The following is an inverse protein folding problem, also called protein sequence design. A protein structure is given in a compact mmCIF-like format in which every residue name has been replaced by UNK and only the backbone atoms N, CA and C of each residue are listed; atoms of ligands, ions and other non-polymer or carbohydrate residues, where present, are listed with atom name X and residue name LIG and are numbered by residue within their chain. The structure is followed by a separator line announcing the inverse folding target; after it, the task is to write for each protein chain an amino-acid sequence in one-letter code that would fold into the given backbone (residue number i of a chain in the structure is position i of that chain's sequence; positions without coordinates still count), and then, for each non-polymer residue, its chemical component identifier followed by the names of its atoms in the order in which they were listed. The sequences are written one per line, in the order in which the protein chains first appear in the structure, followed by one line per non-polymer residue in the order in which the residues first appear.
data_IF_961563669859
#
_entry.id   IF_961563669859
#
_cell.length_a   1.000
_cell.length_b   1.000
_cell.length_c   1.000
_cell.angle_alpha   90.00
_cell.angle_beta   90.00
_cell.angle_gamma   90.00
#
_symmetry.space_group_name_H-M   'P 1'
#
loop_
_entity.id
_entity.type
_entity.pdbx_description
1 polymer ?
#
# COMPACT_ATOMS: atom_id res chain seq x y z
N UNK A 1 16.47 3.63 -2.56
CA UNK A 1 15.35 4.25 -1.87
C UNK A 1 15.65 3.91 -0.05
N UNK A 2 15.74 4.08 0.89
CA UNK A 2 15.64 3.69 2.61
C UNK A 2 14.31 4.28 2.58
N UNK A 3 12.97 3.25 3.34
CA UNK A 3 12.30 3.55 3.63
C UNK A 3 11.89 2.53 5.00
N UNK A 4 10.62 2.93 5.49
CA UNK A 4 10.12 2.01 7.09
C UNK A 4 10.06 1.00 6.64
N UNK A 5 10.29 -0.23 7.19
CA UNK A 5 9.45 -1.29 7.25
C UNK A 5 8.55 -1.73 7.65
N UNK A 6 7.66 -1.03 8.34
CA UNK A 6 6.57 -1.20 8.81
C UNK A 6 5.38 -0.65 7.54
N UNK A 7 4.31 -1.28 7.39
CA UNK A 7 3.08 -0.89 6.67
C UNK A 7 3.55 -0.66 4.70
N UNK A 8 3.22 -0.51 4.13
CA UNK A 8 3.87 -0.74 2.85
C UNK A 8 4.44 -0.29 2.32
N UNK A 9 5.58 0.19 2.32
CA UNK A 9 6.75 0.16 2.03
C UNK A 9 7.63 -1.31 2.12
N UNK A 10 7.54 -2.06 3.02
CA UNK A 10 7.97 -3.51 3.46
C UNK A 10 7.48 -4.35 2.57
N UNK A 11 6.48 -4.21 1.39
CA UNK A 11 6.12 -4.82 0.21
C UNK A 11 6.45 -4.05 -0.99
N UNK A 12 6.93 -3.22 -1.01
CA UNK A 12 7.35 -2.27 -2.19
C UNK A 12 8.93 -2.87 -2.51
N UNK A 13 9.49 -2.31 -1.39
CA UNK A 13 11.16 -2.75 -1.69
C UNK A 13 11.09 -4.08 -1.33
N UNK A 14 11.88 -4.46 -2.22
CA UNK A 14 12.97 -5.95 -1.59
C UNK A 14 14.09 -5.28 -1.23
N UNK A 15 14.59 -5.64 0.38
CA UNK A 15 15.58 -5.23 1.19
C UNK A 15 17.02 -5.90 0.63
N UNK A 16 18.04 -4.69 0.20
CA UNK A 16 19.34 -4.90 -0.90
C UNK A 16 19.19 -5.13 -2.29
N UNK A 17 17.92 -5.22 -3.09
CA UNK A 17 17.75 -5.60 -4.17
C UNK A 17 17.15 -3.95 -4.86
N UNK A 18 16.18 -3.75 -4.39
CA UNK A 18 15.09 -2.43 -5.02
C UNK A 18 15.20 -1.53 -4.02
N UNK A 19 16.32 -1.58 -3.26
CA UNK A 19 16.13 -0.50 -1.92
C UNK A 19 16.41 -1.36 -0.75
N UNK A 20 16.93 -0.41 0.46
CA UNK A 20 16.98 -1.12 1.70
C UNK A 20 15.36 -0.53 2.87
N UNK A 21 15.45 -1.66 3.83
CA UNK A 21 14.16 -1.15 5.02
C UNK A 21 15.05 -0.12 5.80
N UNK A 22 14.57 0.63 6.65
CA UNK A 22 14.37 1.18 8.25
C UNK A 22 13.88 0.60 8.93
N UNK A 23 14.03 0.65 10.02
CA UNK A 23 13.50 0.49 10.87
C UNK A 23 13.43 1.91 11.86
N UNK A 24 12.21 2.53 12.18
CA UNK A 24 12.08 4.03 12.62
C UNK A 24 12.03 3.92 14.23
N UNK A 25 11.94 3.14 15.04
CA UNK A 25 12.35 2.41 16.43
C UNK A 25 13.72 2.70 16.30
N UNK A 26 14.22 2.46 15.50
CA UNK A 26 15.96 1.88 15.80
C UNK A 26 16.76 3.14 14.69
N UNK A 27 16.34 4.58 15.11
CA UNK A 27 17.13 5.89 14.28
C UNK A 27 18.81 5.77 14.03
N UNK A 28 19.15 5.22 15.04
CA UNK A 28 20.75 5.23 14.97
C UNK A 28 21.32 4.11 14.10
N UNK A 29 20.72 2.71 13.64
CA UNK A 29 21.08 1.90 13.65
C UNK A 29 20.13 2.28 11.73
N UNK A 30 19.39 3.11 11.53
CA UNK A 30 18.95 3.99 10.23
C UNK A 30 20.01 4.51 9.54
N UNK A 31 20.70 5.70 10.39
CA UNK A 31 21.60 6.41 10.33
C UNK A 31 22.98 5.35 9.66
N UNK A 32 23.39 4.72 10.66
CA UNK A 32 24.50 4.00 10.38
C UNK A 32 24.46 3.04 8.44
N UNK A 33 22.88 2.06 8.80
CA UNK A 33 23.29 1.78 6.99
C UNK A 33 23.05 2.68 5.85
N UNK A 34 22.53 4.14 6.25
CA UNK A 34 22.75 5.06 5.03
C UNK A 34 24.64 5.66 5.16
N UNK A 35 25.17 5.52 6.07
CA UNK A 35 26.70 5.81 5.87
C UNK A 35 26.95 4.98 5.04
N UNK A 36 26.95 3.36 5.56
CA UNK A 36 26.96 2.20 5.49
C UNK A 36 27.18 2.08 3.66
N UNK A 37 25.76 2.36 3.16
CA UNK A 37 25.43 2.32 1.46
C UNK A 37 26.62 3.37 0.86
N UNK A 38 26.80 5.01 1.77
CA UNK A 38 27.59 5.90 0.85
C UNK A 38 28.99 5.53 0.45
N UNK A 39 29.03 4.62 2.01
CA UNK A 39 30.42 4.17 2.02
C UNK A 39 31.08 2.99 0.67
N UNK A 40 30.17 2.65 0.76
CA UNK A 40 29.85 1.64 -0.48
C UNK A 40 29.92 2.16 -2.16
N UNK A 41 29.02 3.16 -2.09
CA UNK A 41 29.01 3.56 -3.18
C UNK A 41 30.14 4.44 -3.51
N UNK A 42 31.14 5.02 -2.64
CA UNK A 42 32.21 6.26 -2.91
C UNK A 42 33.37 4.76 -3.29
N UNK A 43 33.48 3.58 -2.08
CA UNK A 43 34.24 2.34 -2.83
C UNK A 43 33.93 1.79 -4.28
N UNK A 44 32.69 1.85 -4.32
CA UNK A 44 32.05 1.18 -6.16
C UNK A 44 30.89 1.67 -6.24
N UNK A 45 31.40 2.65 -7.34
CA UNK A 45 30.12 3.44 -8.07
C UNK A 45 28.73 2.70 -8.68
N UNK A 46 29.31 1.33 -8.73
CA UNK A 46 28.69 0.32 -9.64
C UNK A 46 27.45 0.11 -8.76
N UNK A 47 27.49 0.08 -7.46
CA UNK A 47 26.38 0.01 -5.81
C UNK A 47 25.20 0.35 -6.27
N UNK A 48 25.82 1.72 -6.75
CA UNK A 48 24.05 2.79 -7.00
C UNK A 48 23.39 2.81 -8.03
N UNK A 49 24.50 2.34 -9.04
CA UNK A 49 23.55 1.75 -10.22
C UNK A 49 22.97 0.09 -10.31
N UNK A 50 23.39 -0.52 -9.06
CA UNK A 50 22.46 -1.26 -9.02
C UNK A 50 21.31 -1.58 -8.44
N UNK A 51 21.56 -1.00 -7.43
CA UNK A 51 20.16 -0.31 -6.43
C UNK A 51 18.96 0.30 -7.68
N UNK A 52 19.45 1.67 -8.17
CA UNK A 52 18.69 2.06 -8.85
C UNK A 52 17.85 1.24 -9.89
N UNK A 53 18.80 0.36 -10.46
CA UNK A 53 18.12 -0.45 -12.01
C UNK A 53 17.55 -1.39 -11.05
N UNK A 54 17.52 -1.95 -10.03
CA UNK A 54 17.00 -2.76 -9.40
C UNK A 54 15.49 -1.98 -8.97
N UNK A 55 15.52 -0.82 -8.42
CA UNK A 55 14.26 0.40 -7.84
C UNK A 55 13.71 0.50 -9.10
N UNK A 56 13.83 0.53 -10.28
CA UNK A 56 13.31 1.04 -11.76
C UNK A 56 12.27 -0.81 -11.92
N UNK A 57 13.87 -1.36 -12.47
CA UNK A 57 12.62 -3.27 -12.29
C UNK A 57 11.27 -3.51 -11.29
N UNK A 58 11.52 -3.13 -10.34
CA UNK A 58 10.70 -3.03 -9.15
C UNK A 58 9.58 -2.75 -9.57
N UNK A 59 9.42 -1.27 -9.78
CA UNK A 59 8.09 -0.69 -10.14
C UNK A 59 7.28 -0.86 -11.48
N UNK A 60 7.90 -1.21 -12.54
CA UNK A 60 7.37 -1.86 -14.06
C UNK A 60 7.15 -3.00 -13.71
N UNK A 61 7.83 -3.75 -12.60
CA UNK A 61 6.61 -5.20 -12.62
C UNK A 61 5.86 -5.32 -11.92
N UNK A 62 5.55 -4.14 -11.27
CA UNK A 62 4.60 -4.46 -9.89
C UNK A 62 3.27 -3.19 -9.80
N UNK A 63 4.10 -1.82 -9.92
CA UNK A 63 3.60 -0.29 -9.54
C UNK A 63 3.13 0.07 -10.43
N UNK A 64 2.26 -0.43 -12.39
CA UNK A 64 2.49 0.83 -12.95
C UNK A 64 0.74 0.87 -13.34
N UNK A 65 0.30 1.79 -13.93
CA UNK A 65 -1.18 2.15 -13.65
C UNK A 65 -1.66 1.30 -15.04
N UNK A 66 -0.85 0.73 -16.00
CA UNK A 66 -1.41 -0.30 -16.83
C UNK A 66 -1.97 -1.52 -16.56
N UNK A 67 -1.00 -2.38 -15.79
CA UNK A 67 -1.38 -3.17 -14.98
C UNK A 67 -2.78 -3.27 -13.95
N UNK A 68 -2.18 -2.11 -13.54
CA UNK A 68 -3.87 -1.82 -12.32
C UNK A 68 -5.26 -1.71 -13.29
N UNK A 69 -4.80 -1.08 -14.64
CA UNK A 69 -6.58 -0.76 -15.33
C UNK A 69 -7.33 -2.30 -15.56
N UNK A 70 -5.59 -3.11 -16.41
CA UNK A 70 -5.92 -4.40 -16.91
C UNK A 70 -6.81 -5.44 -15.74
N UNK A 71 -6.10 -5.17 -14.38
CA UNK A 71 -6.66 -6.21 -13.25
C UNK A 71 -7.88 -5.73 -12.93
N UNK A 72 -8.23 -3.96 -13.12
CA UNK A 72 -9.21 -3.39 -12.48
C UNK A 72 -10.45 -4.10 -13.54
N UNK A 73 -10.62 -3.99 -14.64
CA UNK A 73 -11.83 -4.32 -15.31
C UNK A 73 -12.01 -5.63 -15.26
N UNK A 74 -10.93 -6.46 -15.19
CA UNK A 74 -11.05 -7.81 -15.45
C UNK A 74 -12.13 -8.48 -13.39
N UNK A 75 -12.13 -7.60 -12.52
CA UNK A 75 -12.35 -7.72 -11.53
C UNK A 75 -13.41 -7.44 -11.77
N UNK A 76 -13.75 -6.05 -12.45
CA UNK A 76 -15.26 -5.80 -12.46
C UNK A 76 -16.37 -6.46 -13.19
N UNK A 77 -15.67 -7.52 -14.13
CA UNK A 77 -16.39 -8.10 -15.10
C UNK A 77 -16.71 -9.59 -14.40
N UNK A 78 -15.59 -10.52 -13.16
CA UNK A 78 -15.76 -11.10 -12.50
C UNK A 78 -16.81 -11.39 -11.52
N UNK A 79 -16.69 -10.01 -10.28
CA UNK A 79 -17.57 -9.42 -9.24
C UNK A 79 -19.16 -9.27 -10.09
N UNK A 80 -18.65 -8.40 -10.97
CA UNK A 80 -20.17 -8.20 -11.93
C UNK A 80 -21.52 -9.17 -12.00
N UNK A 81 -20.67 -10.79 -12.52
CA UNK A 81 -21.27 -12.04 -12.81
C UNK A 81 -21.47 -12.11 -11.66
N UNK A 82 -20.91 -12.30 -10.20
CA UNK A 82 -20.87 -13.24 -9.58
C UNK A 82 -22.10 -12.55 -8.11
N UNK A 83 -21.96 -11.33 -8.80
CA UNK A 83 -22.99 -10.10 -7.77
C UNK A 83 -24.64 -10.89 -8.37
N UNK A 84 -24.50 -11.14 -9.59
CA UNK A 84 -25.49 -11.81 -9.83
C UNK A 84 -26.16 -13.73 -9.37
N UNK A 85 -25.42 -14.16 -9.42
CA UNK A 85 -25.13 -15.82 -9.25
C UNK A 85 -25.31 -15.88 -7.37
N UNK A 86 -24.61 -14.88 -6.71
CA UNK A 86 -24.66 -14.69 -5.52
C UNK A 86 -25.63 -14.02 -4.53
N UNK A 87 -26.73 -13.32 -5.44
CA UNK A 87 -27.72 -12.41 -4.65
C UNK A 87 -28.45 -13.08 -3.53
N UNK A 88 -29.02 -14.05 -3.88
CA UNK A 88 -29.90 -14.73 -2.61
C UNK A 88 -29.48 -14.75 -1.11
N UNK A 89 -27.89 -15.38 -0.91
CA UNK A 89 -27.06 -15.37 -0.15
C UNK A 89 -26.86 -14.55 0.50
N UNK A 90 -26.64 -13.26 -0.61
CA UNK A 90 -26.07 -11.92 0.14
C UNK A 90 -27.11 -10.92 0.83
N UNK A 91 -28.56 -11.30 0.27
CA UNK A 91 -29.47 -10.80 0.89
C UNK A 91 -29.67 -10.66 3.22
N UNK A 92 -29.40 -11.32 3.24
CA UNK A 92 -29.34 -11.32 4.84
C UNK A 92 -27.94 -10.47 5.54
N UNK A 93 -27.03 -10.54 4.63
CA UNK A 93 -25.69 -10.24 5.28
C UNK A 93 -25.98 -8.11 4.77
N UNK A 94 -26.99 -8.05 3.82
CA UNK A 94 -27.67 -6.76 3.16
C UNK A 94 -28.22 -6.40 4.40
N UNK A 95 -29.55 -6.96 4.47
CA UNK A 95 -30.04 -6.39 5.68
C UNK A 95 -29.68 -5.96 7.11
N UNK A 96 -28.52 -7.23 7.32
CA UNK A 96 -27.35 -7.03 8.61
C UNK A 96 -26.44 -5.30 8.53
N UNK A 97 -26.30 -5.38 7.31
CA UNK A 97 -25.64 -3.92 7.09
C UNK A 97 -26.13 -2.81 7.17
N UNK A 98 -27.55 -2.96 6.46
CA UNK A 98 -28.40 -1.79 6.47
C UNK A 98 -28.76 -1.22 7.84
N UNK A 99 -28.97 -2.01 8.70
CA UNK A 99 -29.54 -2.41 10.56
C UNK A 99 -28.34 -1.45 11.02
N UNK A 100 -26.73 -2.04 10.50
CA UNK A 100 -25.99 -1.49 11.10
C UNK A 100 -25.18 -0.27 10.51
N UNK A 101 -25.73 0.25 9.20
CA UNK A 101 -25.79 1.73 9.08
C UNK A 101 -26.73 2.67 9.99
N UNK A 102 -27.97 2.26 10.04
CA UNK A 102 -28.98 2.96 10.15
C UNK A 102 -28.80 3.05 11.76
N UNK A 103 -28.35 2.26 12.45
CA UNK A 103 -28.65 2.00 13.72
C UNK A 103 -27.64 2.49 14.62
N UNK A 104 -26.23 2.01 13.73
CA UNK A 104 -25.04 2.35 14.62
C UNK A 104 -24.20 3.92 14.17
N UNK A 105 -23.84 3.65 12.58
CA UNK A 105 -22.84 4.71 12.20
C UNK A 105 -23.66 5.62 12.19
N UNK A 106 -24.93 5.93 11.79
CA UNK A 106 -25.77 7.23 11.51
C UNK A 106 -25.37 7.78 12.76
N UNK A 107 -25.78 7.32 14.00
CA UNK A 107 -26.09 7.61 15.29
C UNK A 107 -24.88 8.36 16.05
N UNK A 108 -23.07 7.36 15.54
CA UNK A 108 -22.01 8.13 15.72
C UNK A 108 -21.62 9.55 14.78
N UNK A 109 -22.02 9.00 13.45
CA UNK A 109 -21.63 10.44 12.63
C UNK A 109 -22.39 12.04 13.29
N UNK A 110 -24.07 11.84 13.53
CA UNK A 110 -24.56 12.61 14.05
C UNK A 110 -24.36 13.44 15.28
N UNK A 111 -23.30 12.64 16.10
CA UNK A 111 -22.83 13.01 17.34
C UNK A 111 -21.38 13.94 17.03
N UNK A 112 -20.98 13.88 15.47
CA UNK A 112 -19.25 14.51 15.78
C UNK A 112 -20.32 16.07 15.25
N UNK A 113 -19.32 16.92 16.29
CA UNK A 113 -19.74 18.40 15.56
C UNK A 113 -19.67 19.06 14.32
N UNK A 114 -20.66 19.53 13.85
CA UNK A 114 -20.24 20.41 12.16
C UNK A 114 -19.46 21.18 12.64
N UNK A 115 -18.83 21.60 11.82
CA UNK A 115 -17.81 22.75 11.37
C UNK A 115 -18.43 23.90 11.38
N UNK A 116 -18.16 24.97 12.24
CA UNK A 116 -19.11 26.14 12.36
C UNK A 116 -18.01 27.42 11.34
N UNK A 117 -18.77 27.66 10.38
CA UNK A 117 -18.31 28.51 9.64
C UNK A 117 -18.23 30.56 10.32
N UNK A 118 -17.23 30.66 10.28
CA UNK A 118 -16.81 31.96 10.75
C UNK A 118 -17.73 33.10 9.81
#
# INVERSE_FOLDING_TARGET
TFATCHGGPAEIIVNGKSGFHIDPYHGDKAADLLVDFFQKCKGDPSHWEAISLGGLKRIEEKYTWQIYSDRLLTLAGVYGFWKYVSNLDRLEARRYLEMFYALKYRKLAESVPLAIEE
#
